data_IF_584370124263
#
_entry.id   IF_584370124263
#
_cell.length_a   1.000
_cell.length_b   1.000
_cell.length_c   1.000
_cell.angle_alpha   90.00
_cell.angle_beta   90.00
_cell.angle_gamma   90.00
#
_symmetry.space_group_name_H-M   'P 1'
#
loop_
_entity.id
_entity.type
_entity.pdbx_description
1 polymer ?
#
# COMPACT_ATOMS: atom_id res chain seq x y z
N UNK A 1 -16.00 20.51 -3.19
CA UNK A 1 -14.33 20.59 -3.50
C UNK A 1 -14.33 20.18 -2.01
N UNK A 2 -13.80 18.85 -1.82
CA UNK A 2 -13.18 18.71 -0.37
C UNK A 2 -11.50 18.87 0.08
N UNK A 3 -10.89 18.76 1.08
CA UNK A 3 -9.43 19.46 1.33
C UNK A 3 -9.29 18.62 2.30
N UNK A 4 -8.16 17.92 2.23
CA UNK A 4 -7.26 17.03 3.54
C UNK A 4 -5.71 18.03 4.03
N UNK A 5 -6.21 18.06 5.00
CA UNK A 5 -5.14 18.86 5.71
C UNK A 5 -4.52 18.05 6.91
N UNK A 6 -3.04 18.35 6.23
CA UNK A 6 -1.89 17.43 7.34
C UNK A 6 -1.04 18.03 7.65
N UNK A 7 -0.20 18.17 9.01
CA UNK A 7 0.85 19.29 9.79
C UNK A 7 2.31 18.36 8.97
N UNK A 8 2.46 17.41 9.13
CA UNK A 8 3.85 16.63 8.49
C UNK A 8 3.84 17.48 6.94
N UNK A 9 5.27 17.28 6.61
CA UNK A 9 5.50 18.14 5.16
C UNK A 9 5.34 16.71 3.84
N UNK A 10 5.27 15.67 4.40
CA UNK A 10 5.05 14.70 3.35
C UNK A 10 4.33 13.28 4.71
N UNK A 11 3.78 12.21 4.17
CA UNK A 11 2.96 11.37 4.50
C UNK A 11 3.92 10.36 4.88
N UNK A 12 3.91 9.69 5.86
CA UNK A 12 4.55 8.27 6.53
C UNK A 12 4.03 7.91 7.70
N UNK A 13 3.70 6.76 6.91
CA UNK A 13 2.43 5.47 7.95
C UNK A 13 3.44 4.98 9.08
N UNK A 14 3.14 4.69 10.07
CA UNK A 14 4.17 4.85 11.40
C UNK A 14 5.50 4.50 11.02
N UNK A 15 6.52 5.60 11.18
CA UNK A 15 7.74 5.45 10.30
C UNK A 15 8.53 4.94 11.65
N UNK A 16 8.64 4.89 12.81
CA UNK A 16 8.76 4.34 14.37
C UNK A 16 8.75 2.93 13.89
N UNK A 17 7.75 2.28 13.65
CA UNK A 17 7.42 0.82 13.24
C UNK A 17 7.54 0.38 12.02
N UNK A 18 8.83 0.91 11.09
CA UNK A 18 8.90 0.02 9.96
C UNK A 18 10.21 -0.55 9.75
N UNK A 19 10.02 -1.69 11.10
CA UNK A 19 11.02 -2.51 11.27
C UNK A 19 11.21 -3.80 10.34
N UNK A 20 12.73 -3.75 10.02
CA UNK A 20 12.79 -4.84 8.72
C UNK A 20 12.17 -6.45 9.09
N UNK A 21 11.65 -6.69 8.10
CA UNK A 21 10.69 -7.69 7.86
C UNK A 21 9.48 -8.10 8.28
N UNK A 22 8.91 -6.52 9.02
CA UNK A 22 7.90 -6.70 9.39
C UNK A 22 6.74 -6.29 8.43
N UNK A 23 5.09 -7.21 8.55
CA UNK A 23 4.46 -7.40 7.61
C UNK A 23 3.22 -6.82 8.07
N UNK A 24 2.02 -6.44 7.47
CA UNK A 24 0.86 -6.22 7.57
C UNK A 24 0.13 -6.95 8.27
N UNK A 25 -0.65 -6.74 9.10
CA UNK A 25 -1.74 -7.95 9.27
C UNK A 25 -2.48 -8.24 8.92
N UNK A 26 -3.13 -7.80 8.12
CA UNK A 26 -4.20 -7.88 7.25
C UNK A 26 -3.75 -8.32 5.54
N UNK A 27 -4.48 -8.90 4.92
CA UNK A 27 -4.11 -8.83 3.25
C UNK A 27 -4.21 -7.86 2.70
N UNK A 28 -2.99 -7.76 1.66
CA UNK A 28 -3.33 -6.81 0.35
C UNK A 28 -4.28 -6.22 -0.26
N UNK A 29 -5.47 -7.08 -0.10
CA UNK A 29 -6.60 -6.50 -0.30
C UNK A 29 -7.44 -5.93 0.36
N UNK A 30 -7.19 -5.38 1.78
CA UNK A 30 -7.66 -4.32 2.58
C UNK A 30 -6.20 -3.34 2.31
N UNK A 31 -6.22 -2.90 1.13
CA UNK A 31 -5.83 -1.16 0.73
C UNK A 31 -6.74 -0.49 0.93
N UNK A 32 -6.08 0.98 0.29
CA UNK A 32 -7.46 2.27 0.45
C UNK A 32 -8.72 2.16 -0.07
N UNK A 33 -9.02 0.95 -0.92
CA UNK A 33 -9.95 1.25 -1.59
C UNK A 33 -11.00 -0.34 -2.49
N UNK A 34 -9.74 -1.57 -2.26
CA UNK A 34 -9.81 -2.32 -3.27
C UNK A 34 -11.33 -3.24 -3.09
N UNK A 35 -11.64 -3.09 -1.19
CA UNK A 35 -12.91 -3.79 -1.17
C UNK A 35 -13.97 -3.27 -1.38
N UNK A 36 -13.75 -1.68 -1.81
CA UNK A 36 -15.07 -0.61 -1.73
C UNK A 36 -14.98 -0.82 -3.42
N UNK A 37 -14.17 -0.23 -4.04
CA UNK A 37 -14.08 0.00 -5.63
C UNK A 37 -12.81 -0.68 -6.52
N UNK A 38 -12.39 -2.03 -6.96
CA UNK A 38 -11.84 -3.06 -6.81
C UNK A 38 -10.96 -2.31 -8.46
N UNK A 39 -11.60 -1.42 -9.55
CA UNK A 39 -11.04 -0.71 -10.39
C UNK A 39 -10.45 0.47 -10.35
N UNK A 40 -10.92 1.03 -8.57
CA UNK A 40 -9.75 2.06 -8.45
C UNK A 40 -8.61 2.30 -8.73
N UNK A 41 -8.09 3.66 -9.79
CA UNK A 41 -6.23 3.96 -10.19
C UNK A 41 -5.94 4.10 -8.47
N UNK A 42 -6.53 4.24 -7.62
CA UNK A 42 -5.38 3.90 -6.33
C UNK A 42 -5.54 2.54 -5.34
N UNK A 43 -5.91 1.74 -6.46
CA UNK A 43 -5.63 -0.02 -5.33
C UNK A 43 -4.38 -0.20 -5.38
N UNK A 44 -3.77 -1.37 -4.63
CA UNK A 44 -2.60 -1.58 -4.04
C UNK A 44 -2.32 -2.32 -5.44
N UNK A 45 -2.95 -3.25 -6.58
CA UNK A 45 -2.86 -3.88 -7.55
C UNK A 45 -2.27 -2.88 -9.09
N UNK A 46 -3.03 -1.88 -8.77
CA UNK A 46 -2.69 -1.03 -9.99
C UNK A 46 -1.29 -0.45 -9.68
N UNK A 47 -0.92 0.25 -8.04
CA UNK A 47 0.23 0.72 -7.85
C UNK A 47 1.88 -0.20 -8.24
N UNK A 48 1.18 -1.75 -8.09
CA UNK A 48 1.91 -2.38 -8.34
C UNK A 48 2.26 -2.64 -10.00
N UNK A 49 1.09 -2.79 -10.48
CA UNK A 49 0.82 -2.43 -12.47
C UNK A 49 2.00 -1.77 -12.71
N UNK A 50 1.85 -0.19 -12.14
CA UNK A 50 2.51 0.90 -12.99
C UNK A 50 3.81 0.72 -12.26
N UNK A 51 4.24 0.47 -11.63
CA UNK A 51 5.73 -0.17 -11.11
C UNK A 51 6.21 -1.35 -12.17
N UNK A 52 5.33 -2.05 -12.57
CA UNK A 52 5.62 -3.48 -13.30
C UNK A 52 6.29 -4.75 -12.22
N UNK A 53 5.62 -4.72 -11.22
CA UNK A 53 5.79 -5.62 -9.96
C UNK A 53 4.85 -6.52 -10.03
N UNK A 54 3.59 -6.03 -11.10
CA UNK A 54 2.50 -7.04 -10.43
C UNK A 54 2.53 -8.34 -10.71
N UNK A 55 3.33 -8.84 -12.08
CA UNK A 55 3.26 -9.92 -12.20
C UNK A 55 4.71 -10.63 -11.49
N UNK A 56 5.72 -10.52 -10.85
CA UNK A 56 6.58 -10.73 -9.61
C UNK A 56 5.63 -10.92 -8.46
N UNK A 57 5.18 -10.06 -7.78
CA UNK A 57 4.32 -10.01 -6.89
C UNK A 57 3.24 -11.37 -6.97
N UNK A 58 2.49 -11.65 -8.00
CA UNK A 58 1.83 -12.70 -8.20
C UNK A 58 2.38 -13.97 -7.58
N UNK A 59 3.33 -14.21 -8.63
CA UNK A 59 4.14 -15.85 -8.17
C UNK A 59 5.13 -15.81 -6.96
N UNK A 60 5.07 -14.23 -6.46
CA UNK A 60 5.59 -14.44 -4.58
C UNK A 60 4.51 -15.34 -3.69
N UNK A 61 3.09 -15.13 -4.12
CA UNK A 61 2.06 -15.71 -3.25
C UNK A 61 2.06 -15.30 -1.54
N UNK A 62 2.48 -13.78 -1.56
CA UNK A 62 2.49 -13.07 -0.28
C UNK A 62 1.24 -12.57 0.00
N UNK A 63 0.19 -13.25 0.82
CA UNK A 63 -0.51 -11.93 1.05
C UNK A 63 -0.39 -10.74 1.54
N UNK A 64 0.59 -11.09 2.97
CA UNK A 64 0.70 -10.01 3.74
C UNK A 64 1.94 -9.33 3.29
N UNK A 65 1.76 -7.99 3.21
CA UNK A 65 2.97 -7.29 2.36
C UNK A 65 3.89 -6.52 3.35
N UNK A 66 4.72 -6.29 3.10
CA UNK A 66 6.31 -5.31 4.25
C UNK A 66 5.42 -4.09 4.54
N UNK A 67 5.56 -3.84 6.06
CA UNK A 67 5.41 -2.36 6.23
C UNK A 67 5.68 -0.97 5.41
N UNK A 68 7.00 -1.79 4.88
CA UNK A 68 7.99 -0.38 4.47
C UNK A 68 6.65 -0.38 2.90
N UNK A 69 6.77 -1.86 2.24
CA UNK A 69 5.86 -1.62 0.95
C UNK A 69 4.64 -1.35 0.87
N UNK A 70 3.74 -1.07 1.42
CA UNK A 70 2.62 -0.19 2.37
C UNK A 70 3.03 0.90 2.26
N UNK A 71 3.86 1.48 3.35
CA UNK A 71 4.14 2.81 3.24
C UNK A 71 4.15 3.65 2.19
N UNK A 72 5.61 2.59 0.87
CA UNK A 72 5.78 3.63 -0.19
C UNK A 72 4.64 3.53 -1.40
N UNK A 73 3.36 2.86 -1.06
CA UNK A 73 2.05 2.88 -1.84
C UNK A 73 1.27 3.95 -0.90
N UNK A 74 1.16 4.59 0.18
CA UNK A 74 0.54 5.41 0.32
C UNK A 74 1.32 6.67 0.39
N UNK A 75 2.31 6.89 -0.28
CA UNK A 75 3.20 8.40 -0.60
C UNK A 75 3.06 8.24 -2.21
#
# INVERSE_FOLDING_TARGET
RTVFHEQRAAFHWHPGLLIEGATLQVPFLADLVSLVEPTSPWSYLNYLKIRRRLFPFYFAEQFHIHRTEFDNYLR
#
